data_IF_600393017376
#
_entry.id   IF_600393017376
#
_cell.length_a   1.000
_cell.length_b   1.000
_cell.length_c   1.000
_cell.angle_alpha   90.00
_cell.angle_beta   90.00
_cell.angle_gamma   90.00
#
_symmetry.space_group_name_H-M   'P 1'
#
loop_
_entity.id
_entity.type
_entity.pdbx_description
1 polymer ?
#
# COMPACT_ATOMS: atom_id res chain seq x y z
N UNK A 1 -10.36 -60.25 -49.78
CA UNK A 1 -9.47 -59.96 -48.61
C UNK A 1 -9.03 -58.63 -48.83
N UNK A 2 -9.30 -57.60 -48.76
CA UNK A 2 -9.18 -56.38 -49.13
C UNK A 2 -10.09 -55.06 -48.56
N UNK A 3 -11.17 -55.58 -48.09
CA UNK A 3 -12.39 -54.24 -47.66
C UNK A 3 -11.82 -54.22 -45.73
N UNK A 4 -11.36 -54.93 -45.08
CA UNK A 4 -11.17 -54.92 -43.59
C UNK A 4 -10.14 -54.03 -43.51
N UNK A 5 -9.06 -54.01 -44.15
CA UNK A 5 -7.52 -53.15 -43.60
C UNK A 5 -7.89 -51.72 -44.38
N UNK A 6 -8.59 -51.03 -45.03
CA UNK A 6 -8.99 -49.69 -44.95
C UNK A 6 -9.93 -49.34 -44.42
N UNK A 7 -11.00 -49.97 -43.77
CA UNK A 7 -11.94 -49.53 -42.53
C UNK A 7 -11.25 -48.83 -41.42
N UNK A 8 -9.83 -50.22 -40.87
CA UNK A 8 -9.17 -49.79 -39.68
C UNK A 8 -8.76 -48.37 -39.54
N UNK A 9 -8.15 -48.72 -41.06
CA UNK A 9 -6.98 -46.88 -41.08
C UNK A 9 -8.14 -45.93 -41.18
N UNK A 10 -8.98 -45.39 -42.03
CA UNK A 10 -9.88 -44.54 -41.81
C UNK A 10 -10.57 -44.35 -40.05
N UNK A 11 -10.87 -45.04 -39.54
CA UNK A 11 -11.16 -45.01 -37.78
C UNK A 11 -10.50 -44.48 -37.09
N UNK A 12 -9.06 -45.11 -36.95
CA UNK A 12 -7.74 -44.91 -36.57
C UNK A 12 -7.57 -43.46 -36.48
N UNK A 13 -7.46 -42.95 -37.80
CA UNK A 13 -7.57 -41.68 -38.33
C UNK A 13 -8.50 -40.21 -38.03
N UNK A 14 -9.56 -40.94 -38.11
CA UNK A 14 -10.62 -39.92 -37.78
C UNK A 14 -10.49 -39.90 -36.19
N UNK A 15 -10.06 -40.80 -34.88
CA UNK A 15 -10.81 -40.60 -33.83
C UNK A 15 -8.85 -40.31 -33.27
N UNK A 16 -7.90 -39.75 -33.79
CA UNK A 16 -6.83 -39.58 -33.62
C UNK A 16 -6.78 -38.04 -33.83
N UNK A 17 -7.22 -37.23 -35.17
CA UNK A 17 -7.83 -36.09 -35.16
C UNK A 17 -8.74 -35.22 -34.61
N UNK A 18 -9.90 -35.67 -33.65
CA UNK A 18 -10.75 -35.66 -33.01
C UNK A 18 -10.29 -35.20 -31.51
N UNK A 19 -9.48 -36.18 -31.50
CA UNK A 19 -8.89 -35.98 -29.93
C UNK A 19 -8.04 -35.28 -29.94
N UNK A 20 -6.60 -34.74 -30.83
CA UNK A 20 -6.26 -33.41 -31.02
C UNK A 20 -6.37 -32.38 -30.78
N UNK A 21 -7.65 -32.03 -32.27
CA UNK A 21 -8.10 -30.91 -31.65
C UNK A 21 -8.41 -30.28 -30.46
N UNK A 22 -9.37 -31.26 -29.92
CA UNK A 22 -9.80 -31.09 -28.65
C UNK A 22 -8.82 -30.31 -27.47
N UNK A 23 -7.24 -30.94 -27.38
CA UNK A 23 -5.91 -30.70 -26.77
C UNK A 23 -5.87 -29.18 -27.04
N UNK A 24 -5.72 -28.64 -28.29
CA UNK A 24 -5.27 -27.76 -28.53
C UNK A 24 -6.38 -26.82 -28.66
N UNK A 25 -7.51 -26.92 -28.97
CA UNK A 25 -8.58 -26.15 -28.20
C UNK A 25 -8.59 -25.76 -26.58
N UNK A 26 -8.41 -26.89 -26.08
CA UNK A 26 -8.39 -26.50 -24.49
C UNK A 26 -7.12 -25.78 -24.37
N UNK A 27 -6.19 -25.77 -25.21
CA UNK A 27 -4.76 -25.12 -24.37
C UNK A 27 -4.78 -23.51 -24.87
N UNK A 28 -5.75 -23.27 -26.03
CA UNK A 28 -6.06 -21.90 -26.52
C UNK A 28 -7.08 -20.92 -25.67
N UNK A 29 -8.23 -21.96 -24.99
CA UNK A 29 -8.77 -21.69 -24.22
C UNK A 29 -8.13 -21.31 -22.90
N UNK A 30 -7.12 -21.59 -22.07
CA UNK A 30 -6.96 -21.93 -21.27
C UNK A 30 -5.79 -20.23 -21.29
N UNK A 31 -4.85 -20.50 -22.27
CA UNK A 31 -4.32 -19.09 -22.47
C UNK A 31 -5.22 -18.07 -22.76
N UNK A 32 -5.96 -18.13 -23.54
CA UNK A 32 -7.19 -16.82 -23.31
C UNK A 32 -7.69 -17.07 -21.96
N UNK A 33 -8.08 -17.49 -20.92
CA UNK A 33 -8.54 -17.43 -19.40
C UNK A 33 -7.15 -16.89 -18.53
N UNK A 34 -6.20 -17.27 -18.84
CA UNK A 34 -4.87 -16.61 -18.46
C UNK A 34 -4.87 -14.83 -18.82
N UNK A 35 -4.61 -14.61 -20.02
CA UNK A 35 -4.42 -13.24 -20.84
C UNK A 35 -5.76 -12.48 -20.07
N UNK A 36 -7.10 -13.65 -19.82
CA UNK A 36 -8.22 -12.59 -19.20
C UNK A 36 -8.07 -12.31 -17.75
N UNK A 37 -7.96 -13.50 -17.14
CA UNK A 37 -7.34 -13.68 -15.62
C UNK A 37 -5.81 -12.61 -15.51
N UNK A 38 -5.39 -11.64 -16.12
CA UNK A 38 -4.35 -11.90 -15.91
C UNK A 38 -5.14 -9.90 -15.23
N UNK A 39 -5.25 -9.61 -14.23
CA UNK A 39 -5.82 -8.32 -13.64
C UNK A 39 -4.96 -7.28 -14.48
N UNK A 40 -6.01 -6.80 -15.51
CA UNK A 40 -5.88 -5.62 -16.21
C UNK A 40 -6.21 -4.36 -15.58
N UNK A 41 -5.54 -4.39 -14.06
CA UNK A 41 -5.56 -3.15 -13.02
C UNK A 41 -4.95 -2.05 -13.37
N UNK A 42 -5.47 -1.70 -14.53
CA UNK A 42 -5.19 -0.35 -14.79
C UNK A 42 -5.81 0.74 -13.61
N UNK A 43 -5.61 0.50 -12.36
CA UNK A 43 -5.36 1.51 -11.61
C UNK A 43 -4.11 1.67 -11.08
N UNK A 44 -4.05 3.07 -10.39
CA UNK A 44 -3.05 3.48 -9.76
C UNK A 44 -2.00 2.36 -9.24
N UNK A 45 -1.21 2.49 -8.58
CA UNK A 45 -0.53 1.69 -7.49
C UNK A 45 -0.50 2.62 -6.41
N UNK A 46 -0.65 2.09 -5.48
CA UNK A 46 0.02 3.36 -4.23
C UNK A 46 0.93 2.04 -3.05
N UNK A 47 1.87 2.53 -3.01
CA UNK A 47 3.31 2.16 -1.89
C UNK A 47 2.22 2.27 -0.34
N UNK A 48 3.47 1.34 0.35
CA UNK A 48 2.71 1.72 1.91
C UNK A 48 2.70 3.16 2.31
N UNK A 49 1.43 3.81 2.72
CA UNK A 49 1.54 5.01 3.88
C UNK A 49 2.27 4.99 4.58
N UNK A 50 3.15 6.13 4.15
CA UNK A 50 4.04 6.84 5.09
C UNK A 50 3.91 7.62 5.96
N UNK A 51 2.75 8.89 5.52
CA UNK A 51 2.19 9.69 6.59
C UNK A 51 1.05 9.79 6.36
N UNK A 52 0.43 9.98 7.74
CA UNK A 52 -1.16 10.40 7.87
C UNK A 52 -1.36 11.59 8.61
N UNK A 53 -1.86 12.38 8.47
CA UNK A 53 -2.40 13.42 9.22
C UNK A 53 -4.35 13.43 8.73
N UNK A 54 -4.53 14.34 9.96
CA UNK A 54 -6.18 14.49 9.88
C UNK A 54 -6.70 15.49 10.85
N UNK A 55 -7.07 16.88 10.61
CA UNK A 55 -6.82 17.75 11.21
C UNK A 55 -7.20 19.03 10.62
N UNK A 56 -6.86 20.07 11.70
CA UNK A 56 -7.59 21.59 10.95
C UNK A 56 -5.82 22.28 10.30
N UNK A 57 -5.90 22.87 9.42
CA UNK A 57 -4.44 23.43 9.06
C UNK A 57 -5.26 25.27 8.37
N UNK A 58 -4.50 26.08 9.87
CA UNK A 58 -4.44 27.59 8.95
C UNK A 58 -3.90 27.51 7.75
N UNK A 59 -4.79 28.83 7.11
CA UNK A 59 -3.59 29.48 5.82
C UNK A 59 -2.48 30.21 6.81
N UNK A 60 -1.68 30.36 5.63
CA UNK A 60 -0.01 30.47 6.09
C UNK A 60 0.85 29.42 6.99
N UNK A 61 0.25 28.55 7.73
CA UNK A 61 1.07 27.23 7.93
C UNK A 61 0.69 26.64 7.10
N UNK A 62 2.32 25.48 6.83
CA UNK A 62 2.69 24.55 6.44
C UNK A 62 2.70 22.83 6.75
N UNK A 63 2.44 22.04 6.26
CA UNK A 63 2.99 20.48 6.49
C UNK A 63 3.87 20.54 6.74
N UNK A 64 5.02 19.90 6.75
CA UNK A 64 6.03 19.38 6.61
C UNK A 64 6.00 17.57 6.48
N UNK A 65 5.72 17.35 5.50
CA UNK A 65 5.92 15.47 4.93
C UNK A 65 7.08 14.67 4.62
N UNK A 66 7.78 13.47 4.81
CA UNK A 66 8.52 12.91 4.37
C UNK A 66 8.69 12.83 3.48
N UNK A 67 10.15 12.59 2.88
CA UNK A 67 10.64 12.66 1.74
C UNK A 67 10.56 14.40 0.56
N UNK A 68 10.92 14.83 1.39
CA UNK A 68 10.83 16.47 1.34
C UNK A 68 9.54 16.80 1.14
N UNK A 69 8.45 16.65 0.73
CA UNK A 69 7.51 17.26 0.91
C UNK A 69 6.74 17.89 1.76
N UNK A 70 5.92 19.13 1.23
CA UNK A 70 5.37 19.89 2.42
C UNK A 70 3.93 20.21 1.64
N UNK A 71 2.93 20.48 2.09
CA UNK A 71 1.84 21.24 2.12
C UNK A 71 1.30 22.34 3.11
N UNK A 72 0.57 23.46 1.72
CA UNK A 72 0.62 24.86 2.30
C UNK A 72 -0.47 24.98 2.43
N UNK A 73 -1.67 25.61 3.15
CA UNK A 73 -2.95 26.23 2.36
C UNK A 73 -2.61 27.49 2.21
N UNK A 74 -2.98 27.51 0.86
CA UNK A 74 -2.75 29.44 0.31
C UNK A 74 -3.99 30.20 0.77
N UNK A 75 -5.02 29.51 0.24
CA UNK A 75 -6.44 30.44 0.52
C UNK A 75 -7.50 30.09 1.16
N UNK A 76 -8.44 30.41 1.54
CA UNK A 76 -9.76 29.59 2.13
C UNK A 76 -11.07 30.12 1.65
N UNK A 77 -11.69 29.23 0.55
CA UNK A 77 -12.97 30.03 0.44
C UNK A 77 -14.36 28.89 1.17
N UNK A 78 -15.28 29.82 0.87
CA UNK A 78 -16.31 29.05 1.50
C UNK A 78 -16.66 27.68 1.30
N UNK A 79 -16.49 27.44 0.04
CA UNK A 79 -16.57 25.93 -0.63
C UNK A 79 -15.38 25.77 -1.01
N UNK A 80 -14.51 25.63 -0.68
CA UNK A 80 -13.27 25.00 -1.10
C UNK A 80 -11.55 25.55 -0.68
N UNK A 81 -10.40 24.75 -0.40
CA UNK A 81 -9.47 25.85 0.18
C UNK A 81 -8.38 24.92 -1.82
N UNK A 82 -7.54 26.22 -1.55
CA UNK A 82 -6.44 26.42 -2.36
C UNK A 82 -5.11 25.86 -1.44
N UNK A 83 -4.71 25.01 -2.43
CA UNK A 83 -3.61 24.12 -1.85
C UNK A 83 -2.21 24.13 -2.34
N UNK A 84 -1.13 24.43 -2.07
CA UNK A 84 0.30 24.48 -2.49
C UNK A 84 0.78 22.90 -2.29
N UNK A 85 1.00 22.27 -3.10
CA UNK A 85 2.33 21.07 -2.60
C UNK A 85 3.50 21.50 -3.24
N UNK A 86 4.28 21.20 -2.12
CA UNK A 86 5.91 21.28 -2.31
C UNK A 86 6.93 20.50 -2.29
N UNK A 87 7.98 20.06 -3.32
CA UNK A 87 9.27 19.23 -3.14
C UNK A 87 9.98 19.92 -2.78
N UNK A 88 11.34 19.74 -1.66
CA UNK A 88 12.21 20.78 -2.02
C UNK A 88 12.12 22.12 -1.76
N UNK A 89 11.37 22.47 -1.25
CA UNK A 89 11.14 24.46 -1.01
C UNK A 89 10.44 24.65 -2.81
N UNK A 90 10.43 23.88 -3.51
CA UNK A 90 9.88 24.57 -4.91
C UNK A 90 7.98 23.48 -4.68
N UNK A 91 7.44 24.83 -5.72
CA UNK A 91 6.04 24.65 -5.56
C UNK A 91 6.29 23.51 -6.90
N UNK A 92 5.63 22.05 -6.81
CA UNK A 92 5.23 21.57 -7.68
C UNK A 92 3.90 21.30 -8.65
N UNK A 93 2.61 21.59 -7.05
CA UNK A 93 1.48 21.82 -7.52
C UNK A 93 1.10 23.00 -6.72
N UNK A 94 -0.16 23.55 -7.69
CA UNK A 94 -0.88 24.62 -7.01
C UNK A 94 -2.78 24.12 -7.07
N UNK A 95 -3.17 23.51 -6.80
CA UNK A 95 -4.87 22.95 -6.67
C UNK A 95 -5.29 23.18 -5.70
N UNK A 96 -6.94 24.11 -6.47
CA UNK A 96 -8.02 24.08 -5.73
C UNK A 96 -8.96 22.97 -5.27
N UNK A 97 -9.43 22.73 -4.11
CA UNK A 97 -9.88 21.49 -4.02
C UNK A 97 -11.05 21.69 -3.22
N UNK A 98 -12.27 21.49 -3.98
CA UNK A 98 -13.53 21.77 -3.14
C UNK A 98 -13.84 21.16 -1.98
N UNK A 99 -14.67 21.66 -1.24
CA UNK A 99 -15.04 20.79 0.13
C UNK A 99 -15.97 19.52 -0.78
N UNK A 100 -16.21 18.26 0.76
CA UNK A 100 -16.12 17.34 0.81
C UNK A 100 -15.68 16.72 -0.89
N UNK A 101 -14.32 16.71 -1.17
CA UNK A 101 -13.58 16.55 -2.25
C UNK A 101 -12.34 15.85 -2.10
N UNK A 102 -10.85 15.37 -2.98
CA UNK A 102 -10.31 14.94 -2.84
C UNK A 102 -9.62 15.05 -4.25
N UNK A 103 -8.05 15.89 -3.80
CA UNK A 103 -7.25 15.55 -5.13
C UNK A 103 -6.08 14.71 -5.04
N UNK A 104 -5.83 13.61 -5.97
CA UNK A 104 -4.51 13.01 -5.51
C UNK A 104 -3.27 13.47 -6.68
N UNK A 105 -2.09 13.49 -5.73
CA UNK A 105 -1.13 13.75 -6.56
C UNK A 105 -0.70 12.68 -6.81
N UNK A 106 -0.34 12.42 -8.30
CA UNK A 106 0.30 11.35 -9.50
C UNK A 106 1.66 11.46 -9.53
N UNK A 107 1.87 9.85 -9.92
CA UNK A 107 3.55 10.21 -10.66
C UNK A 107 3.69 8.73 -11.57
N UNK A 108 3.94 9.10 -12.83
CA UNK A 108 3.90 8.05 -13.78
C UNK A 108 5.97 7.99 -13.68
N UNK A 109 5.78 6.39 -13.66
CA UNK A 109 7.09 5.91 -13.81
C UNK A 109 6.97 4.53 -14.57
N UNK A 110 7.99 4.25 -15.61
CA UNK A 110 8.23 3.21 -15.93
C UNK A 110 6.60 2.58 -16.23
N UNK A 111 5.56 3.41 -16.97
CA UNK A 111 4.22 3.34 -17.44
C UNK A 111 3.34 2.86 -16.15
N UNK A 112 4.18 2.90 -15.22
CA UNK A 112 2.83 2.57 -13.61
C UNK A 112 2.69 4.07 -13.15
N UNK A 113 1.94 4.47 -13.26
CA UNK A 113 1.00 5.73 -12.19
C UNK A 113 0.88 5.07 -10.65
N UNK A 114 1.77 6.14 -9.69
CA UNK A 114 2.00 5.95 -8.38
C UNK A 114 1.56 6.97 -7.63
N UNK A 115 -0.08 6.73 -6.99
CA UNK A 115 -0.20 7.64 -5.71
C UNK A 115 0.80 8.23 -5.00
N UNK A 116 0.78 9.66 -5.18
CA UNK A 116 2.38 10.09 -3.55
C UNK A 116 1.40 10.27 -2.86
N UNK A 117 0.56 11.70 -3.10
CA UNK A 117 0.21 12.37 -1.98
C UNK A 117 -1.89 12.38 -2.05
N UNK A 118 -2.47 11.78 -1.37
CA UNK A 118 -4.07 12.46 -1.41
C UNK A 118 -4.63 13.55 -0.36
N UNK A 119 -5.13 14.28 -1.01
CA UNK A 119 -5.61 15.06 -0.05
C UNK A 119 -7.02 15.04 -0.11
N UNK A 120 -7.68 15.20 1.06
CA UNK A 120 -9.28 15.59 1.05
C UNK A 120 -9.58 16.61 2.09
N UNK A 121 -10.79 17.50 1.31
CA UNK A 121 -10.73 18.69 2.25
C UNK A 121 -12.43 18.21 2.78
N UNK A 122 -12.09 18.48 4.22
CA UNK A 122 -13.36 18.03 4.95
C UNK A 122 -14.60 18.97 5.13
N UNK A 123 -13.45 20.62 5.49
CA UNK A 123 -14.83 21.39 5.76
C UNK A 123 -13.46 22.64 5.24
N UNK A 124 -14.06 24.02 5.60
CA UNK A 124 -13.44 25.60 5.40
C UNK A 124 -14.30 25.72 5.84
N UNK A 125 -13.32 26.99 6.55
CA UNK A 125 -13.56 28.12 7.62
C UNK A 125 -13.19 29.28 7.41
N UNK A 126 -13.55 29.98 6.27
CA UNK A 126 -13.49 31.44 6.23
C UNK A 126 -12.85 32.21 7.06
N UNK A 127 -13.70 32.27 8.11
CA UNK A 127 -13.90 33.31 9.60
C UNK A 127 -12.41 33.22 10.30
N UNK A 128 -11.92 32.01 10.34
CA UNK A 128 -10.74 31.45 10.63
C UNK A 128 -9.68 31.16 9.69
N UNK A 129 -9.46 31.57 8.85
CA UNK A 129 -9.07 31.38 7.70
C UNK A 129 -8.35 29.47 7.97
N UNK A 130 -9.32 28.53 8.16
CA UNK A 130 -8.74 27.18 8.41
C UNK A 130 -9.28 26.42 7.33
N UNK A 131 -8.79 25.36 7.30
CA UNK A 131 -9.68 24.25 6.70
C UNK A 131 -8.98 23.24 7.28
N UNK A 132 -9.93 21.98 7.54
CA UNK A 132 -10.59 21.01 7.57
C UNK A 132 -10.00 19.50 6.76
N UNK A 133 -9.11 18.71 6.94
CA UNK A 133 -8.42 18.29 6.18
C UNK A 133 -7.82 17.28 6.26
N UNK A 134 -7.45 15.88 5.26
CA UNK A 134 -6.87 14.44 5.77
C UNK A 134 -6.02 14.79 4.68
N UNK A 135 -4.47 14.37 4.79
CA UNK A 135 -3.25 13.77 3.95
C UNK A 135 -2.81 12.89 3.95
N UNK A 136 -3.05 11.88 3.43
CA UNK A 136 -2.29 10.49 3.07
C UNK A 136 -1.35 10.84 1.94
N UNK A 137 -0.24 10.11 2.91
CA UNK A 137 1.05 10.36 1.49
C UNK A 137 1.66 8.87 1.58
N UNK A 138 1.80 8.57 0.19
CA UNK A 138 2.83 6.82 0.18
C UNK A 138 4.42 6.96 -0.49
N UNK A 139 4.54 6.25 -0.43
CA UNK A 139 6.57 6.40 -0.67
C UNK A 139 6.63 6.67 -2.12
N UNK A 140 6.96 7.91 -2.34
CA UNK A 140 7.83 8.09 -3.96
C UNK A 140 8.33 6.99 -4.39
N UNK A 141 8.37 6.33 -5.30
CA UNK A 141 9.65 5.47 -5.59
C UNK A 141 10.78 6.24 -6.27
N UNK A 142 11.06 7.16 -6.43
CA UNK A 142 12.06 8.28 -7.07
C UNK A 142 13.16 8.61 -6.21
N UNK A 143 12.83 8.84 -4.50
CA UNK A 143 13.21 9.20 -3.39
C UNK A 143 13.37 8.41 -2.78
N UNK A 144 14.81 8.96 -2.02
CA UNK A 144 15.00 8.31 -0.82
C UNK A 144 14.22 8.02 0.03
N UNK A 145 14.01 7.17 0.71
CA UNK A 145 13.27 6.72 1.74
C UNK A 145 13.49 5.28 2.86
N UNK A 146 13.65 5.52 4.00
CA UNK A 146 13.88 4.15 4.85
C UNK A 146 12.97 3.37 4.72
N UNK A 147 12.99 2.54 3.87
CA UNK A 147 11.96 1.36 4.01
C UNK A 147 10.92 1.44 4.85
N UNK A 148 9.91 1.06 5.04
CA UNK A 148 9.33 0.19 6.64
C UNK A 148 10.03 -1.10 7.48
N UNK A 149 9.62 -0.89 8.20
CA UNK A 149 10.44 -1.84 9.24
C UNK A 149 9.29 -3.38 8.69
N UNK A 150 7.71 -2.76 9.05
CA UNK A 150 6.95 -3.63 8.48
C UNK A 150 5.68 -2.88 7.06
N UNK A 151 5.97 -3.53 6.09
CA UNK A 151 5.36 -2.57 4.81
C UNK A 151 3.98 -3.72 4.58
N UNK A 152 2.90 -2.52 4.81
CA UNK A 152 1.56 -2.75 4.33
C UNK A 152 1.40 -4.31 3.67
N UNK A 153 1.26 -4.56 5.42
CA UNK A 153 0.82 -6.18 6.12
C UNK A 153 -0.62 -6.19 6.50
N UNK A 154 -1.64 -7.41 5.97
CA UNK A 154 -2.23 -7.41 6.49
C UNK A 154 -2.37 -8.27 8.28
N UNK A 155 -3.13 -8.06 9.00
CA UNK A 155 -2.84 -8.74 10.96
C UNK A 155 -4.59 -9.28 11.10
N UNK A 156 -4.48 -10.58 11.58
CA UNK A 156 -5.96 -10.66 12.19
C UNK A 156 -5.90 -10.88 13.74
N UNK A 157 -6.15 -9.48 14.64
CA UNK A 157 -6.20 -9.70 15.88
C UNK A 157 -7.46 -10.10 16.83
N UNK A 158 -7.46 -11.22 17.47
CA UNK A 158 -8.46 -11.66 18.70
C UNK A 158 -8.84 -10.55 19.56
N UNK A 159 -10.06 -9.97 20.20
CA UNK A 159 -9.87 -9.06 21.36
C UNK A 159 -9.29 -9.79 22.73
N UNK A 160 -8.26 -9.06 23.16
CA UNK A 160 -7.63 -9.64 24.26
C UNK A 160 -5.74 -10.36 24.19
N UNK A 161 -5.42 -10.44 22.70
CA UNK A 161 -4.58 -10.87 21.96
C UNK A 161 -3.81 -8.85 21.96
N UNK A 162 -2.38 -9.56 21.69
CA UNK A 162 -1.69 -8.63 20.94
C UNK A 162 -0.65 -9.50 20.03
N UNK A 163 -0.50 -8.55 18.88
CA UNK A 163 0.09 -8.71 17.71
C UNK A 163 1.44 -8.23 18.16
N UNK A 164 2.84 -9.07 17.66
CA UNK A 164 4.07 -8.62 17.77
C UNK A 164 4.65 -7.76 16.23
N UNK A 165 5.00 -6.60 17.18
CA UNK A 165 5.46 -5.36 15.73
C UNK A 165 6.91 -5.41 16.05
N UNK A 166 7.66 -4.74 15.14
CA UNK A 166 9.26 -4.51 15.36
C UNK A 166 9.53 -3.61 16.47
N UNK A 167 10.87 -3.76 16.59
CA UNK A 167 11.59 -2.81 18.28
C UNK A 167 10.57 -2.62 19.31
N UNK A 168 10.24 -4.27 19.53
CA UNK A 168 9.83 -4.21 20.86
C UNK A 168 8.49 -3.56 21.13
N UNK A 169 7.74 -2.94 20.03
CA UNK A 169 6.37 -2.62 20.02
C UNK A 169 5.25 -3.86 19.76
N UNK A 170 4.01 -3.83 20.58
CA UNK A 170 3.18 -4.65 20.14
C UNK A 170 1.64 -4.39 19.69
N UNK A 171 1.02 -4.87 19.04
CA UNK A 171 -0.67 -3.99 18.69
C UNK A 171 -1.82 -4.51 19.14
N UNK A 172 -2.46 -4.39 20.20
CA UNK A 172 -3.09 -5.49 20.91
C UNK A 172 -5.37 -5.08 20.50
N UNK A 173 -6.11 -5.89 20.28
CA UNK A 173 -7.17 -5.19 20.76
C UNK A 173 -7.90 -5.59 21.78
N UNK A 174 -8.34 -4.66 21.90
CA UNK A 174 -9.03 -4.46 23.66
C UNK A 174 -10.71 -4.96 23.71
N UNK A 175 -11.06 -4.76 23.22
CA UNK A 175 -12.42 -4.96 22.90
C UNK A 175 -13.04 -4.71 21.52
N UNK A 176 -14.27 -6.05 20.97
CA UNK A 176 -14.79 -5.24 19.79
C UNK A 176 -16.19 -5.20 20.21
N UNK A 177 -17.29 -4.61 19.17
CA UNK A 177 -18.59 -4.37 19.79
C UNK A 177 -19.03 -3.73 18.56
N UNK A 178 -19.94 -4.01 17.68
CA UNK A 178 -21.00 -4.00 16.48
C UNK A 178 -19.84 -3.92 15.54
N UNK A 179 -19.45 -3.34 14.49
CA UNK A 179 -18.17 -2.44 13.40
C UNK A 179 -16.89 -1.91 13.89
N UNK A 180 -16.78 -1.78 15.63
CA UNK A 180 -15.89 -0.88 15.87
C UNK A 180 -14.66 -2.11 16.46
N UNK A 181 -13.83 -1.31 16.44
CA UNK A 181 -12.51 -2.53 17.63
C UNK A 181 -11.95 -0.94 18.21
N UNK A 182 -11.32 -1.39 19.34
CA UNK A 182 -10.52 -0.57 20.29
C UNK A 182 -9.03 -1.18 20.41
N UNK A 183 -8.13 -0.39 19.43
CA UNK A 183 -7.27 -0.72 19.15
C UNK A 183 -5.77 0.07 20.62
N UNK A 184 -4.97 -0.49 20.39
CA UNK A 184 -3.71 -0.43 21.62
C UNK A 184 -2.57 -0.77 21.25
N UNK A 185 -1.59 0.38 21.04
CA UNK A 185 -0.09 0.39 20.92
C UNK A 185 0.34 0.36 22.11
N UNK A 186 1.66 -0.90 21.99
CA UNK A 186 2.34 -0.68 23.59
C UNK A 186 3.85 -0.93 22.97
N UNK A 187 4.75 0.10 23.87
CA UNK A 187 6.22 -0.59 23.74
C UNK A 187 6.56 -1.00 24.94
N UNK A 188 6.67 -2.50 24.94
CA UNK A 188 6.84 -3.29 25.87
C UNK A 188 5.89 -3.27 26.93
N UNK A 189 5.85 -3.02 28.07
CA UNK A 189 4.40 -3.45 28.97
C UNK A 189 3.45 -2.00 28.97
N UNK A 190 4.24 -0.96 28.51
CA UNK A 190 4.07 0.37 28.46
C UNK A 190 2.83 0.91 27.39
N UNK A 191 1.34 0.93 27.66
CA UNK A 191 0.38 1.88 26.51
C UNK A 191 1.33 2.96 26.18
N UNK A 192 1.40 3.23 24.33
CA UNK A 192 1.78 4.64 24.09
C UNK A 192 0.51 5.25 23.73
N UNK A 193 -0.11 4.64 22.88
CA UNK A 193 -1.50 5.12 22.18
C UNK A 193 -2.99 4.18 22.32
N UNK A 194 -4.24 4.76 22.67
CA UNK A 194 -5.27 3.92 22.67
C UNK A 194 -6.18 4.75 21.49
N UNK A 195 -7.00 3.95 21.01
CA UNK A 195 -8.16 4.66 20.35
C UNK A 195 -9.05 3.59 19.69
N UNK A 196 -10.60 3.65 19.72
CA UNK A 196 -11.64 3.39 19.10
C UNK A 196 -11.52 3.63 17.65
N UNK A 197 -11.43 2.65 16.84
CA UNK A 197 -11.48 2.78 15.36
C UNK A 197 -13.18 1.83 15.30
N UNK A 198 -13.98 2.82 13.79
CA UNK A 198 -15.19 2.48 13.54
C UNK A 198 -14.66 2.35 11.76
N UNK A 199 -15.29 0.81 11.89
CA UNK A 199 -15.11 0.13 10.02
C UNK A 199 -16.32 1.20 9.41
N UNK A 200 -17.35 1.76 9.62
CA UNK A 200 -18.32 2.34 8.70
C UNK A 200 -17.84 3.70 9.18
N UNK A 201 -16.86 4.14 9.22
CA UNK A 201 -15.84 5.57 9.11
C UNK A 201 -15.03 5.56 8.54
N UNK A 202 -14.85 5.94 7.08
CA UNK A 202 -13.28 5.78 6.50
C UNK A 202 -12.75 7.17 6.88
N UNK A 203 -12.86 8.07 7.63
CA UNK A 203 -12.11 9.22 8.64
C UNK A 203 -11.61 8.32 9.90
N UNK A 204 -12.24 7.10 10.04
CA UNK A 204 -12.15 6.73 11.77
C UNK A 204 -11.82 5.24 11.61
N UNK A 205 -11.22 4.89 10.09
CA UNK A 205 -10.84 3.05 10.71
C UNK A 205 -9.15 3.06 10.68
N UNK A 206 -8.71 4.39 10.57
CA UNK A 206 -7.47 4.55 10.66
C UNK A 206 -6.36 4.31 12.16
N UNK A 207 -5.69 3.82 12.51
CA UNK A 207 -4.68 3.85 13.88
C UNK A 207 -3.05 4.86 12.89
N UNK A 208 -2.99 5.60 13.36
CA UNK A 208 -2.02 6.16 13.54
C UNK A 208 -1.39 6.68 14.83
N UNK A 209 0.31 6.44 14.83
CA UNK A 209 1.21 6.82 15.97
C UNK A 209 1.87 7.97 15.33
N UNK A 210 1.81 8.62 15.50
CA UNK A 210 3.24 9.65 15.33
C UNK A 210 3.93 10.40 16.35
N UNK A 211 5.30 10.47 16.45
CA UNK A 211 5.94 11.19 17.44
C UNK A 211 6.34 12.58 16.76
N UNK A 212 6.23 13.83 17.49
CA UNK A 212 7.02 15.30 17.12
C UNK A 212 8.50 15.11 17.41
N UNK A 213 9.52 15.27 16.66
CA UNK A 213 10.91 15.53 16.91
C UNK A 213 11.11 16.56 16.34
N UNK A 214 11.22 17.77 17.43
CA UNK A 214 11.37 19.24 17.19
C UNK A 214 10.25 20.19 16.76
N UNK A 215 10.14 19.86 15.50
CA UNK A 215 9.02 20.72 14.60
C UNK A 215 8.15 19.25 13.65
N UNK A 216 9.04 18.32 13.48
CA UNK A 216 8.46 17.71 12.63
C UNK A 216 7.78 16.37 12.98
N UNK A 217 6.65 15.62 12.12
CA UNK A 217 6.11 14.55 13.02
C UNK A 217 6.38 13.86 11.83
N UNK A 218 6.75 12.41 12.76
CA UNK A 218 7.15 11.28 12.19
C UNK A 218 6.25 10.02 12.07
N UNK A 219 5.98 9.18 11.25
CA UNK A 219 5.11 7.79 11.33
C UNK A 219 5.72 6.96 11.90
N UNK A 220 5.04 6.12 13.30
CA UNK A 220 6.18 5.00 13.52
C UNK A 220 5.13 4.29 13.20
N UNK A 221 3.55 4.36 13.05
CA UNK A 221 2.75 3.20 12.61
C UNK A 221 1.58 3.89 12.12
N UNK A 222 1.03 3.12 11.16
CA UNK A 222 -0.29 3.18 10.33
C UNK A 222 -0.68 1.79 9.84
N UNK A 223 -2.24 1.82 10.69
CA UNK A 223 -3.09 0.50 9.99
C UNK A 223 -3.97 0.80 10.23
N UNK A 224 -4.94 -0.12 9.40
CA UNK A 224 -6.41 0.25 8.86
C UNK A 224 -7.49 -0.56 9.34
N UNK A 225 -8.19 -0.33 9.99
CA UNK A 225 -9.19 -1.28 10.51
C UNK A 225 -10.08 -1.52 8.84
N UNK A 226 -10.19 -3.14 8.48
CA UNK A 226 -10.98 -3.55 7.39
C UNK A 226 -12.38 -3.52 8.00
N UNK A 227 -12.37 -4.81 8.82
CA UNK A 227 -13.56 -5.38 9.49
C UNK A 227 -13.46 -5.82 10.63
N UNK A 228 -14.08 -6.21 11.64
CA UNK A 228 -14.47 -6.92 12.33
C UNK A 228 -15.48 -8.23 12.12
N UNK A 229 -15.06 -9.48 13.10
CA UNK A 229 -16.37 -10.77 12.84
C UNK A 229 -16.19 -10.74 14.60
N UNK A 230 -17.87 -11.56 14.29
CA UNK A 230 -17.81 -11.63 16.36
C UNK A 230 -18.77 -13.01 16.08
N UNK A 231 -17.76 -13.80 16.83
CA UNK A 231 -18.52 -15.22 16.86
C UNK A 231 -18.38 -15.77 18.01
N UNK A 232 -18.91 -16.74 18.67
CA UNK A 232 -19.45 -17.12 20.28
C UNK A 232 -17.59 -17.21 21.34
N UNK A 233 -16.90 -16.74 20.73
CA UNK A 233 -15.48 -17.46 21.45
C UNK A 233 -14.85 -15.81 21.81
N UNK A 234 -15.62 -14.71 20.87
CA UNK A 234 -14.95 -13.17 21.21
C UNK A 234 -14.96 -12.23 19.44
N UNK A 235 -14.58 -11.68 19.38
CA UNK A 235 -14.16 -10.49 18.37
C UNK A 235 -12.84 -10.94 18.06
N UNK A 236 -12.70 -10.75 16.73
CA UNK A 236 -11.52 -10.85 15.89
C UNK A 236 -11.54 -9.19 14.77
N UNK A 237 -10.30 -8.46 14.74
CA UNK A 237 -10.43 -7.54 14.01
C UNK A 237 -9.04 -7.92 12.93
N UNK A 238 -9.41 -7.25 12.19
CA UNK A 238 -8.96 -7.42 10.79
C UNK A 238 -8.75 -6.43 10.24
N UNK A 239 -7.13 -5.97 10.28
CA UNK A 239 -6.17 -4.97 9.88
C UNK A 239 -5.59 -5.27 8.67
N UNK A 240 -5.60 -3.87 7.56
CA UNK A 240 -4.95 -3.76 6.68
C UNK A 240 -4.12 -3.05 6.20
N UNK A 241 -3.00 -2.43 5.65
CA UNK A 241 -2.19 -1.26 5.41
C UNK A 241 -1.30 -1.03 7.05
N UNK A 242 -0.90 -2.30 7.83
CA UNK A 242 -0.30 -2.25 8.81
C UNK A 242 1.30 -1.68 7.76
N UNK A 243 1.40 -0.65 8.44
CA UNK A 243 3.25 0.06 8.12
C UNK A 243 4.05 0.21 9.25
N UNK A 244 4.79 0.03 9.69
CA UNK A 244 5.87 0.26 10.56
C UNK A 244 6.93 0.50 10.12
N UNK A 245 7.58 2.00 10.79
CA UNK A 245 8.94 2.49 10.68
C UNK A 245 9.60 2.61 12.03
N UNK A 246 10.88 2.87 11.87
CA UNK A 246 11.80 3.32 13.20
C UNK A 246 11.48 4.26 13.65
N UNK A 247 11.41 3.74 15.25
CA UNK A 247 11.14 5.07 16.09
C UNK A 247 12.46 5.67 15.97
N UNK A 248 12.39 7.26 15.55
CA UNK A 248 13.60 8.39 15.55
C UNK A 248 13.98 8.48 17.33
N UNK A 249 15.13 7.93 17.26
CA UNK A 249 16.04 8.16 18.66
C UNK A 249 16.18 9.71 19.01
N UNK A 250 15.87 9.87 20.10
CA UNK A 250 15.84 11.79 20.40
C UNK A 250 17.26 11.38 20.63
N UNK A 251 18.54 12.68 19.99
CA UNK A 251 19.33 12.86 20.23
C UNK A 251 19.28 14.13 20.97
N UNK A 252 19.51 13.93 22.54
CA UNK A 252 19.28 15.46 23.31
C UNK A 252 20.77 16.10 22.87
N UNK A 253 20.20 17.07 21.97
CA UNK A 253 21.31 18.42 21.98
C UNK A 253 21.90 18.80 23.28
N UNK A 254 23.00 18.38 23.86
CA UNK A 254 23.67 18.73 24.96
C UNK A 254 24.11 20.21 24.63
N UNK A 255 23.47 21.28 24.90
CA UNK A 255 23.92 22.69 24.65
C UNK A 255 25.22 22.48 24.93
N UNK A 256 26.37 22.93 24.15
CA UNK A 256 27.62 23.53 24.19
C UNK A 256 27.69 24.38 22.92
N UNK A 257 28.04 25.65 23.80
CA UNK A 257 27.77 26.65 22.97
C UNK A 257 28.43 26.86 21.71
N UNK A 258 27.85 28.12 20.74
CA UNK A 258 28.21 29.21 19.65
C UNK A 258 28.09 28.65 18.13
N UNK A 259 27.13 29.57 17.65
CA UNK A 259 27.37 29.98 16.28
C UNK A 259 25.84 29.60 15.68
N UNK A 260 25.50 30.31 14.64
CA UNK A 260 24.12 30.63 14.28
C UNK A 260 24.27 29.44 12.37
N UNK A 261 23.20 29.14 12.13
CA UNK A 261 23.17 28.27 10.58
C UNK A 261 22.93 27.16 10.22
N UNK A 262 22.09 26.60 10.18
CA UNK A 262 21.54 25.42 9.74
C UNK A 262 20.16 25.04 9.75
N UNK A 263 19.56 25.49 8.61
CA UNK A 263 18.26 24.69 8.14
C UNK A 263 18.76 23.39 8.03
N UNK A 264 18.70 22.14 8.72
CA UNK A 264 18.66 20.95 8.12
C UNK A 264 17.44 20.48 7.57
N UNK A 265 17.58 20.96 6.41
CA UNK A 265 16.72 20.32 5.51
C UNK A 265 16.98 18.50 5.35
N UNK A 266 15.95 18.07 5.68
CA UNK A 266 16.37 16.33 4.73
C UNK A 266 17.18 16.28 3.77
N UNK A 267 18.00 15.29 3.64
CA UNK A 267 18.65 15.03 2.39
C UNK A 267 17.87 14.67 1.25
N UNK A 268 17.84 16.48 -0.15
CA UNK A 268 17.60 16.00 -1.28
C UNK A 268 18.52 15.30 -2.17
N UNK A 269 19.01 14.14 -1.80
CA UNK A 269 20.31 13.51 -2.57
C UNK A 269 18.93 12.56 -3.21
N UNK A 270 18.93 12.84 -4.69
CA UNK A 270 19.10 12.27 -5.60
C UNK A 270 19.92 11.09 -6.25
N UNK A 271 21.11 10.47 -5.13
CA UNK A 271 22.23 10.06 -5.12
C UNK A 271 21.99 8.83 -6.03
N UNK A 272 21.04 8.48 -7.58
CA UNK A 272 21.22 7.42 -7.47
C UNK A 272 22.86 6.15 -6.93
N UNK A 273 22.47 5.19 -5.92
CA UNK A 273 23.19 3.95 -5.83
C UNK A 273 23.18 3.42 -4.86
N UNK A 274 22.34 2.92 -4.62
CA UNK A 274 22.61 2.12 -3.65
C UNK A 274 20.85 1.12 -3.49
N UNK A 275 20.50 0.22 -4.75
CA UNK A 275 20.14 -0.87 -5.03
C UNK A 275 21.08 -1.91 -4.45
N UNK A 276 20.85 -2.20 -2.80
CA UNK A 276 20.43 -3.92 -2.54
C UNK A 276 19.75 -4.11 -1.61
N UNK A 277 18.98 -5.58 -1.95
CA UNK A 277 18.16 -5.71 -1.04
C UNK A 277 16.40 -5.89 -1.05
N UNK A 278 15.74 -5.72 -2.44
CA UNK A 278 14.34 -6.53 -2.35
C UNK A 278 14.21 -7.28 -3.94
N UNK A 279 14.58 -7.90 -4.14
CA UNK A 279 14.09 -8.80 -5.54
C UNK A 279 12.77 -9.60 -4.89
N UNK A 280 12.98 -10.15 -3.62
CA UNK A 280 11.81 -10.74 -3.18
C UNK A 280 10.16 -10.38 -3.13
N UNK A 281 10.36 -9.06 -3.08
CA UNK A 281 9.04 -8.20 -2.58
C UNK A 281 8.60 -7.38 -3.46
N UNK A 282 8.94 -6.94 -4.54
CA UNK A 282 8.11 -6.25 -5.26
C UNK A 282 7.64 -6.57 -6.60
N UNK A 283 6.58 -6.04 -6.89
CA UNK A 283 5.46 -6.52 -7.94
C UNK A 283 5.97 -7.18 -8.95
N UNK A 284 7.17 -6.96 -9.42
CA UNK A 284 8.02 -7.39 -10.79
C UNK A 284 8.25 -8.99 -10.65
N UNK A 285 8.68 -9.19 -8.99
CA UNK A 285 9.60 -10.74 -8.79
C UNK A 285 7.87 -11.32 -8.33
N UNK A 286 6.77 -10.88 -7.88
CA UNK A 286 5.54 -11.33 -7.87
C UNK A 286 5.04 -12.07 -9.46
N UNK A 287 5.71 -11.17 -10.12
CA UNK A 287 5.47 -11.69 -11.57
C UNK A 287 6.14 -12.44 -12.52
N UNK A 288 7.43 -11.94 -12.43
CA UNK A 288 8.82 -13.06 -12.09
C UNK A 288 7.84 -14.41 -12.06
N UNK A 289 7.63 -14.63 -10.69
CA UNK A 289 7.72 -15.71 -9.58
C UNK A 289 6.76 -16.52 -10.53
N UNK A 290 5.21 -15.74 -10.93
CA UNK A 290 4.27 -15.94 -11.68
C UNK A 290 4.24 -16.84 -12.79
N UNK A 291 5.28 -15.98 -13.62
CA UNK A 291 6.10 -16.57 -14.82
C UNK A 291 6.98 -17.43 -15.15
N UNK A 292 7.58 -17.92 -13.53
CA UNK A 292 8.17 -19.62 -13.96
C UNK A 292 7.09 -20.25 -13.11
N UNK A 293 6.08 -20.35 -12.41
CA UNK A 293 5.10 -21.01 -12.30
C UNK A 293 4.66 -21.54 -13.86
N UNK A 294 4.30 -20.61 -14.02
CA UNK A 294 3.09 -20.38 -15.45
C UNK A 294 4.25 -21.71 -16.74
N UNK A 295 6.37 -20.99 -16.75
CA UNK A 295 6.59 -22.31 -17.16
C UNK A 295 6.73 -23.54 -16.73
N UNK A 296 6.82 -23.82 -15.56
CA UNK A 296 6.80 -25.00 -15.07
C UNK A 296 5.57 -25.74 -15.12
N UNK A 297 4.52 -24.91 -14.86
CA UNK A 297 3.50 -25.81 -15.28
C UNK A 297 2.98 -26.56 -16.95
N UNK A 298 3.54 -25.40 -17.79
CA UNK A 298 3.69 -25.60 -18.94
C UNK A 298 4.59 -26.86 -19.66
N UNK A 299 5.56 -26.89 -18.82
CA UNK A 299 6.54 -27.74 -19.17
C UNK A 299 5.69 -29.22 -18.40
N UNK A 300 5.56 -29.26 -17.50
CA UNK A 300 4.67 -30.57 -17.00
C UNK A 300 3.59 -30.81 -17.97
N UNK A 301 2.85 -29.98 -18.27
CA UNK A 301 1.58 -30.87 -19.19
C UNK A 301 2.38 -30.89 -20.79
N UNK A 302 3.56 -30.42 -21.17
CA UNK A 302 4.00 -30.42 -22.24
C UNK A 302 5.37 -32.65 -21.88
N UNK A 303 5.36 -32.69 -20.83
CA UNK A 303 5.94 -34.00 -20.21
C UNK A 303 4.92 -35.03 -20.15
N UNK A 304 3.46 -35.15 -20.05
CA UNK A 304 2.71 -35.57 -19.13
C UNK A 304 2.35 -36.06 -21.06
N UNK A 305 2.19 -34.58 -22.07
CA UNK A 305 2.00 -35.39 -23.22
C UNK A 305 2.80 -36.08 -24.04
N UNK A 306 4.03 -36.12 -23.65
CA UNK A 306 5.60 -36.72 -24.47
C UNK A 306 5.54 -38.19 -24.14
N UNK A 307 5.05 -38.31 -22.54
CA UNK A 307 5.07 -39.66 -21.68
C UNK A 307 3.84 -40.80 -22.55
N UNK A 308 2.83 -40.12 -22.43
CA UNK A 308 1.59 -40.47 -23.02
C UNK A 308 1.72 -41.13 -24.98
N UNK A 309 3.00 -40.22 -25.16
CA UNK A 309 3.26 -40.74 -26.90
C UNK A 309 4.09 -41.69 -27.15
N UNK A 310 5.01 -41.63 -25.73
CA UNK A 310 5.60 -42.89 -25.99
C UNK A 310 5.48 -44.64 -25.35
N UNK A 311 4.14 -44.24 -24.99
CA UNK A 311 3.02 -45.49 -24.03
C UNK A 311 1.90 -46.01 -25.25
N UNK A 312 2.39 -45.43 -26.33
CA UNK A 312 1.84 -46.58 -27.82
C UNK A 312 2.58 -46.82 -28.77
#
# INVERSE_FOLDING_TARGET
MNQHARETTEETTRMTATRSMRIVGLAFVLSLCVIACTPTCAGNVHEATIFYFDGDIRTDRSIDLEQGYMIRVKEVSNDSATIDILNCGKTIKTQDIPQESSYTLEKGLNNINYDIIKISVLGANTTSNTVSLTIEQHIDPDRSFDYPLISDVSANIKEGNREQLKEGYTLGVGSITDNNAILTLYKGDKTIKHEKLYGDNPDKRRFVYMKKIGGNHHTILVVELDRVSLDATGGVAHLRGLSQFKDPEYVAITDSGDSAQGNESLPCDSSSNKWNVRLAESPYFRYLLSGCVFAAIFALILSVTRTRQKSR
#
